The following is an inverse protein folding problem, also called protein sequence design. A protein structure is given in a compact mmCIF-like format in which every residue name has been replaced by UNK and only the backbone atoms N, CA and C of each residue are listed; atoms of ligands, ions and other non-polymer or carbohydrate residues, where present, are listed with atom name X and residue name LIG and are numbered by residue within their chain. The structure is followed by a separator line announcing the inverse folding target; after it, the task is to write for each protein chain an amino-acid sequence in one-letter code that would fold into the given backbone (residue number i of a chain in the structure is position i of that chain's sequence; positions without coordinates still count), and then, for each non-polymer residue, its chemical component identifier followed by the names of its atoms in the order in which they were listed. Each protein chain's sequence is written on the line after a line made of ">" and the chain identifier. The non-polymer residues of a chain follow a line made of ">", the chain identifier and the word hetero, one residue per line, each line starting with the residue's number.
data_IF_976772075430
#
_entry.id   IF_976772075430
#
_cell.length_a   1.000
_cell.length_b   1.000
_cell.length_c   1.000
_cell.angle_alpha   90.00
_cell.angle_beta   90.00
_cell.angle_gamma   90.00
#
_symmetry.space_group_name_H-M   'P 1'
#
loop_
_entity.id
_entity.type
_entity.pdbx_description
1 polymer ?
#
# COMPACT_ATOMS: atom_id res chain seq x y z
N UNK A 1 -16.55 -7.76 -19.05
CA UNK A 1 -15.49 -8.39 -18.50
C UNK A 1 -14.53 -7.52 -17.67
N UNK A 2 -15.13 -7.20 -16.07
CA UNK A 2 -14.59 -6.05 -15.33
C UNK A 2 -14.14 -7.09 -14.11
N UNK A 3 -14.48 -8.42 -13.94
CA UNK A 3 -14.23 -9.43 -13.60
C UNK A 3 -12.73 -9.93 -13.53
N UNK A 4 -11.87 -9.75 -14.74
CA UNK A 4 -10.78 -9.96 -14.40
C UNK A 4 -9.85 -9.36 -13.88
N UNK A 5 -10.33 -7.71 -13.62
CA UNK A 5 -9.07 -6.96 -13.60
C UNK A 5 -8.43 -6.90 -12.17
N UNK A 6 -10.00 -6.94 -11.52
CA UNK A 6 -9.52 -6.71 -9.55
C UNK A 6 -8.85 -8.42 -9.17
N UNK A 7 -9.18 -9.86 -9.88
CA UNK A 7 -8.68 -10.68 -9.75
C UNK A 7 -7.19 -10.77 -10.30
N UNK A 8 -7.02 -10.49 -11.42
CA UNK A 8 -5.40 -10.06 -11.70
C UNK A 8 -4.38 -8.91 -10.89
N UNK A 9 -4.78 -7.97 -10.66
CA UNK A 9 -4.22 -7.03 -9.59
C UNK A 9 -4.26 -7.90 -8.10
N UNK A 10 -4.91 -8.37 -8.02
CA UNK A 10 -4.83 -8.80 -6.38
C UNK A 10 -3.86 -10.27 -6.53
N UNK A 11 -3.66 -11.08 -7.73
CA UNK A 11 -2.85 -12.26 -8.24
C UNK A 11 -1.14 -11.42 -8.37
N UNK A 12 -1.09 -10.21 -8.48
CA UNK A 12 0.19 -9.60 -8.78
C UNK A 12 0.66 -9.02 -7.21
N UNK A 13 -0.52 -9.11 -6.32
CA UNK A 13 -0.18 -8.60 -5.17
C UNK A 13 0.11 -9.85 -3.92
N UNK A 14 -0.15 -10.87 -4.79
CA UNK A 14 -0.49 -12.66 -3.72
C UNK A 14 1.01 -12.53 -2.57
N UNK A 15 2.31 -12.60 -3.54
CA UNK A 15 3.24 -12.70 -3.47
C UNK A 15 3.92 -11.97 -2.15
N UNK A 16 3.57 -10.81 -2.23
CA UNK A 16 3.50 -9.28 -1.69
C UNK A 16 2.82 -9.11 0.03
N UNK A 17 1.67 -9.94 -0.50
CA UNK A 17 0.38 -10.65 0.78
C UNK A 17 0.95 -11.46 1.89
N UNK A 18 0.97 -12.53 0.95
CA UNK A 18 2.01 -13.67 1.25
C UNK A 18 3.00 -13.52 2.45
N UNK A 19 3.95 -13.20 2.10
CA UNK A 19 4.88 -12.61 3.07
C UNK A 19 4.93 -11.78 3.85
N UNK A 20 3.90 -10.46 3.74
CA UNK A 20 3.27 -9.49 4.67
C UNK A 20 2.56 -10.64 5.85
N UNK A 21 1.67 -12.00 5.51
CA UNK A 21 0.70 -11.99 6.41
C UNK A 21 1.53 -13.43 7.56
N UNK A 22 2.21 -13.83 6.73
CA UNK A 22 3.18 -14.90 7.51
C UNK A 22 4.08 -14.85 8.86
N UNK A 23 4.59 -13.90 9.34
CA UNK A 23 4.63 -13.08 10.72
C UNK A 23 3.63 -13.20 11.32
N UNK A 24 2.40 -12.69 10.79
CA UNK A 24 1.33 -12.25 11.60
C UNK A 24 -0.11 -13.29 11.56
N UNK A 25 0.43 -14.52 11.11
CA UNK A 25 -0.97 -15.51 10.53
C UNK A 25 -1.65 -15.41 11.45
N UNK A 26 -1.74 -15.72 12.51
CA UNK A 26 -2.86 -16.27 13.52
C UNK A 26 -3.53 -14.63 13.68
N UNK A 27 -3.11 -13.33 13.70
CA UNK A 27 -3.96 -12.16 14.05
C UNK A 27 -4.90 -12.06 12.77
N UNK A 28 -3.50 -12.11 11.40
CA UNK A 28 -4.57 -11.88 9.99
C UNK A 28 -5.84 -12.89 9.59
N UNK A 29 -5.57 -14.41 10.16
CA UNK A 29 -6.48 -14.76 9.98
C UNK A 29 -7.57 -14.89 11.58
N UNK A 30 -7.55 -14.53 12.26
CA UNK A 30 -8.64 -14.12 13.28
C UNK A 30 -9.36 -12.69 12.79
N UNK A 31 -8.85 -11.80 11.88
CA UNK A 31 -9.60 -10.60 11.39
C UNK A 31 -10.37 -11.24 10.01
N UNK A 32 -9.29 -11.73 9.57
CA UNK A 32 -10.87 -12.41 8.37
C UNK A 32 -11.49 -13.38 8.25
N UNK A 33 -11.94 -14.27 8.90
CA UNK A 33 -12.14 -14.74 9.82
C UNK A 33 -13.65 -14.45 10.50
N UNK A 34 -12.91 -13.26 11.26
CA UNK A 34 -13.80 -12.72 11.90
C UNK A 34 -15.16 -11.66 11.00
N UNK A 35 -14.59 -11.71 9.99
CA UNK A 35 -15.35 -11.06 8.46
C UNK A 35 -16.38 -11.86 7.54
N UNK A 36 -15.86 -12.96 7.71
CA UNK A 36 -16.20 -14.19 6.92
C UNK A 36 -15.45 -14.29 5.29
N UNK A 37 -14.28 -13.49 5.76
CA UNK A 37 -13.44 -13.62 4.47
C UNK A 37 -12.82 -15.35 4.02
N UNK A 38 -12.61 -16.06 5.01
CA UNK A 38 -12.04 -16.74 5.11
C UNK A 38 -12.95 -17.97 6.04
N UNK A 39 -12.61 -19.69 5.57
CA UNK A 39 -13.61 -20.14 6.32
C UNK A 39 -12.64 -20.54 7.77
N UNK A 40 -13.79 -20.78 9.14
CA UNK A 40 -13.09 -21.12 10.25
C UNK A 40 -12.02 -22.26 10.58
N UNK A 41 -12.65 -22.79 9.65
CA UNK A 41 -11.23 -24.21 9.35
C UNK A 41 -9.60 -23.64 9.29
N UNK A 42 -9.69 -22.75 7.85
CA UNK A 42 -8.75 -21.68 7.76
C UNK A 42 -7.94 -21.31 9.16
N UNK A 43 -8.72 -20.76 9.46
CA UNK A 43 -8.26 -19.92 11.13
C UNK A 43 -7.73 -21.25 11.86
N UNK A 44 -8.56 -22.03 12.06
CA UNK A 44 -8.09 -22.94 13.08
C UNK A 44 -6.79 -23.60 12.59
N UNK A 45 -6.43 -24.06 11.20
CA UNK A 45 -5.23 -24.26 10.95
C UNK A 45 -3.87 -23.36 11.33
N UNK A 46 -4.23 -21.84 10.43
CA UNK A 46 -3.57 -21.00 11.00
C UNK A 46 -3.05 -20.87 12.41
N UNK A 47 -3.85 -21.10 13.78
CA UNK A 47 -3.63 -21.05 14.92
C UNK A 47 -2.80 -22.35 15.68
N UNK A 48 -2.76 -23.34 14.85
CA UNK A 48 -2.36 -24.50 14.70
C UNK A 48 -1.14 -24.74 13.97
N UNK A 49 -0.69 -23.97 12.94
CA UNK A 49 0.10 -24.07 12.00
C UNK A 49 1.59 -24.29 12.15
N UNK A 50 2.32 -25.10 11.59
CA UNK A 50 3.87 -25.45 12.19
C UNK A 50 4.91 -24.73 10.65
N UNK A 51 4.03 -24.88 9.57
CA UNK A 51 3.62 -24.13 8.51
C UNK A 51 3.67 -22.91 8.20
N UNK A 52 3.68 -21.80 8.52
CA UNK A 52 3.05 -20.60 8.61
C UNK A 52 2.87 -20.15 7.11
N UNK A 53 4.07 -20.38 6.46
CA UNK A 53 4.36 -19.64 5.25
C UNK A 53 3.21 -20.83 4.25
N UNK A 54 3.09 -21.91 4.21
CA UNK A 54 2.01 -22.69 3.71
C UNK A 54 0.53 -22.35 4.06
N UNK A 55 0.65 -22.22 5.14
CA UNK A 55 -0.60 -21.52 5.63
C UNK A 55 -1.25 -20.19 5.07
N UNK A 56 -0.33 -19.08 4.58
CA UNK A 56 -0.21 -18.08 4.31
C UNK A 56 -0.53 -17.94 2.98
N UNK A 57 0.03 -18.85 2.40
CA UNK A 57 -0.05 -19.02 0.58
C UNK A 57 -1.89 -19.43 0.95
N UNK A 58 -2.20 -20.13 1.56
CA UNK A 58 -3.34 -20.91 1.09
C UNK A 58 -4.70 -19.85 1.70
N UNK A 59 -4.44 -18.76 2.63
CA UNK A 59 -5.28 -17.86 3.18
C UNK A 59 -5.39 -17.06 1.62
N UNK A 60 -4.42 -16.77 0.62
CA UNK A 60 -4.21 -15.92 -0.16
C UNK A 60 -4.85 -16.22 -1.47
N UNK A 61 -4.38 -17.92 -1.70
CA UNK A 61 -5.00 -18.74 -2.28
C UNK A 61 -7.04 -18.47 -2.03
N UNK A 62 -7.35 -19.01 -0.79
CA UNK A 62 -8.74 -18.60 -0.73
C UNK A 62 -9.38 -17.22 -0.72
N UNK A 63 -8.67 -16.62 -0.41
CA UNK A 63 -9.13 -15.46 -1.12
C UNK A 63 -9.51 -14.86 -2.54
N UNK A 64 -7.76 -15.40 -2.92
CA UNK A 64 -7.98 -15.18 -4.45
C UNK A 64 -9.54 -16.14 -5.08
N UNK A 65 -9.92 -17.36 -4.90
CA UNK A 65 -10.69 -17.98 -5.18
C UNK A 65 -11.85 -17.34 -4.75
N UNK A 66 -11.98 -17.20 -3.94
CA UNK A 66 -13.65 -16.14 -3.42
C UNK A 66 -13.57 -14.58 -3.83
N UNK A 67 -12.46 -14.15 -4.52
CA UNK A 67 -12.62 -13.09 -5.73
C UNK A 67 -12.97 -13.05 -6.72
N UNK A 68 -12.75 -14.39 -7.33
CA UNK A 68 -12.90 -15.07 -9.05
C UNK A 68 -14.13 -15.25 -8.97
N UNK A 69 -14.83 -15.59 -7.95
CA UNK A 69 -16.14 -16.14 -7.99
C UNK A 69 -17.61 -14.87 -7.23
N UNK A 70 -16.71 -13.74 -6.89
CA UNK A 70 -17.54 -12.76 -6.41
C UNK A 70 -18.37 -11.79 -7.02
N UNK A 71 -20.00 -11.38 -7.13
CA UNK A 71 -20.49 -10.77 -8.19
C UNK A 71 -20.11 -9.57 -8.22
N UNK A 72 -19.25 -9.20 -6.86
CA UNK A 72 -18.67 -7.58 -6.78
C UNK A 72 -17.21 -8.14 -6.04
N UNK A 73 -16.54 -7.62 -7.62
CA UNK A 73 -15.44 -8.02 -6.70
C UNK A 73 -14.31 -6.64 -6.18
N UNK A 74 -15.13 -5.53 -6.40
CA UNK A 74 -14.12 -4.43 -6.01
C UNK A 74 -14.75 -4.23 -4.41
N UNK A 75 -16.08 -4.57 -4.31
CA UNK A 75 -16.55 -4.76 -2.51
C UNK A 75 -15.92 -5.38 -1.76
N UNK A 76 -15.70 -6.63 -2.32
CA UNK A 76 -14.62 -7.95 -1.64
C UNK A 76 -12.98 -7.44 -1.95
N UNK A 77 -12.48 -7.20 -2.26
CA UNK A 77 -10.97 -6.50 -2.20
C UNK A 77 -11.12 -5.10 -1.00
N UNK A 78 -11.74 -4.22 -1.23
CA UNK A 78 -12.38 -3.31 -0.32
C UNK A 78 -12.33 -3.86 0.97
N UNK A 79 -13.34 -4.84 1.40
CA UNK A 79 -13.42 -5.77 2.81
C UNK A 79 -12.34 -6.49 3.09
N UNK A 80 -11.40 -6.92 2.43
CA UNK A 80 -10.03 -7.88 2.15
C UNK A 80 -9.57 -6.96 2.99
N UNK A 81 -9.10 -5.52 1.96
CA UNK A 81 -8.20 -4.22 2.47
C UNK A 81 -8.71 -4.13 4.21
N UNK A 82 -9.68 -3.74 4.40
CA UNK A 82 -10.68 -3.02 5.61
C UNK A 82 -9.59 -3.98 6.96
N UNK A 83 -10.70 -5.70 6.39
CA UNK A 83 -9.81 -6.68 7.79
C UNK A 83 -8.75 -6.64 7.75
N UNK A 84 -7.43 -6.61 6.78
CA UNK A 84 -6.27 -6.20 6.94
C UNK A 84 -5.56 -4.94 7.44
N UNK A 85 -6.53 -4.11 7.26
CA UNK A 85 -5.89 -2.83 7.82
C UNK A 85 -6.16 -2.83 9.30
N UNK A 86 -7.38 -3.58 9.88
CA UNK A 86 -7.33 -3.74 10.94
C UNK A 86 -6.28 -4.78 12.32
N UNK A 87 -5.25 -4.92 11.53
CA UNK A 87 -4.28 -5.68 11.77
C UNK A 87 -3.28 -4.86 12.89
N UNK A 88 -3.51 -3.72 12.33
CA UNK A 88 -2.67 -3.12 12.39
C UNK A 88 -1.36 -2.69 12.30
N UNK A 89 -1.02 -3.62 11.83
CA UNK A 89 1.02 -3.98 11.19
C UNK A 89 1.15 -3.22 10.07
N UNK A 90 2.18 -2.72 10.08
CA UNK A 90 2.87 -1.92 9.33
C UNK A 90 3.34 -2.35 7.80
N UNK A 91 3.70 -3.54 7.96
CA UNK A 91 4.17 -4.17 6.51
C UNK A 91 2.44 -4.88 5.78
N UNK A 92 1.37 -5.20 6.59
CA UNK A 92 0.31 -5.14 5.96
C UNK A 92 -0.74 -4.11 5.62
N UNK A 93 -0.61 -3.03 6.14
CA UNK A 93 -1.11 -1.94 5.87
C UNK A 93 -0.30 -1.22 4.86
N UNK A 94 0.90 -1.33 4.46
CA UNK A 94 1.90 -0.92 3.76
C UNK A 94 1.26 -1.60 1.84
N UNK A 95 1.40 -2.97 2.14
CA UNK A 95 0.91 -3.66 0.77
C UNK A 95 -0.69 -3.93 0.73
N UNK A 96 -1.28 -3.45 1.41
CA UNK A 96 -2.95 -3.09 0.96
C UNK A 96 -3.04 -2.03 0.73
N UNK A 97 -2.26 -0.95 1.32
CA UNK A 97 -2.91 0.78 0.84
C UNK A 97 -2.27 0.92 -0.75
N UNK A 98 -1.03 -0.13 -1.13
CA UNK A 98 -0.57 -0.06 -2.71
C UNK A 98 -1.68 -0.83 -3.29
N UNK A 99 -2.06 -1.90 -3.25
CA UNK A 99 -3.63 -2.99 -3.77
C UNK A 99 -4.45 -1.69 -4.02
N UNK A 100 -5.03 -1.45 -3.25
CA UNK A 100 -6.23 -0.04 -3.24
C UNK A 100 -5.95 1.08 -4.11
N UNK A 101 -4.58 1.13 -3.62
CA UNK A 101 -4.49 2.54 -4.51
C UNK A 101 -4.09 2.23 -6.32
N UNK A 102 -3.76 1.10 -6.60
CA UNK A 102 -3.82 0.23 -7.91
C UNK A 102 -5.08 0.08 -8.53
N UNK A 103 -5.62 -0.65 -7.73
CA UNK A 103 -6.98 -0.71 -8.20
C UNK A 103 -8.09 0.00 -8.54
N UNK A 104 -7.83 1.06 -7.49
CA UNK A 104 -8.41 2.68 -7.91
C UNK A 104 -7.69 3.55 -9.19
N UNK A 105 -6.32 3.79 -9.01
CA UNK A 105 -5.98 4.01 -10.29
C UNK A 105 -6.59 3.64 -11.42
N UNK A 106 -6.16 2.68 -11.74
CA UNK A 106 -7.03 1.80 -13.09
C UNK A 106 -8.24 2.74 -13.43
N UNK A 107 -9.22 3.03 -12.42
CA UNK A 107 -10.65 3.82 -12.61
C UNK A 107 -9.93 5.02 -13.52
N UNK A 108 -8.57 5.59 -13.12
CA UNK A 108 -8.50 6.84 -13.79
C UNK A 108 -7.90 6.80 -15.15
N UNK A 109 -7.78 6.02 -15.75
CA UNK A 109 -6.84 5.85 -17.00
C UNK A 109 -7.73 5.37 -18.22
N UNK A 110 -8.70 5.46 -18.10
CA UNK A 110 -10.06 5.49 -18.69
C UNK A 110 -10.88 6.50 -19.08
N UNK A 111 -10.67 7.52 -19.29
CA UNK A 111 -10.93 8.92 -19.11
C UNK A 111 -9.84 10.06 -19.67
N UNK A 112 -8.74 9.91 -20.32
CA UNK A 112 -7.62 10.52 -21.46
C UNK A 112 -7.34 10.07 -22.20
N UNK A 113 -8.10 9.44 -23.37
CA UNK A 113 -8.35 9.81 -24.73
C UNK A 113 -8.61 10.26 -25.72
N UNK A 114 -8.96 11.77 -25.94
CA UNK A 114 -9.21 12.94 -26.16
C UNK A 114 -8.22 13.39 -26.85
N UNK A 115 -8.34 12.94 -28.66
CA UNK A 115 -7.44 13.52 -29.59
C UNK A 115 -7.63 15.21 -29.38
N UNK A 116 -6.72 15.71 -29.64
CA UNK A 116 -6.17 17.33 -30.40
C UNK A 116 -4.82 17.36 -30.99
N UNK A 117 -4.99 16.71 -32.24
CA UNK A 117 -3.48 17.40 -32.87
C UNK A 117 -3.61 18.54 -33.07
N UNK A 118 -2.13 19.41 -32.99
CA UNK A 118 -2.36 20.35 -34.29
C UNK A 118 -0.90 21.52 -33.69
N UNK A 119 0.35 20.70 -34.19
CA UNK A 119 1.20 21.46 -34.84
C UNK A 119 1.51 22.73 -34.20
N UNK A 120 2.54 23.12 -34.04
CA UNK A 120 3.34 24.25 -33.79
C UNK A 120 4.88 24.32 -33.66
N UNK A 121 6.08 24.85 -34.90
CA UNK A 121 7.25 24.89 -35.08
C UNK A 121 7.97 25.49 -33.76
N UNK A 122 9.03 24.63 -33.75
CA UNK A 122 10.43 25.62 -33.90
C UNK A 122 10.74 26.83 -33.45
N UNK A 123 11.46 27.11 -32.05
CA UNK A 123 12.77 27.94 -32.34
C UNK A 123 13.50 27.55 -31.25
N UNK A 124 15.05 26.99 -31.83
CA UNK A 124 16.23 27.16 -30.91
C UNK A 124 16.53 28.66 -30.55
N UNK A 125 16.76 29.20 -29.84
CA UNK A 125 17.47 30.17 -29.26
C UNK A 125 18.88 30.38 -27.87
N UNK A 126 19.66 30.47 -28.08
CA UNK A 126 21.07 30.67 -27.61
C UNK A 126 20.66 31.73 -26.18
N UNK A 127 21.63 30.76 -25.27
CA UNK A 127 22.10 31.98 -24.64
C UNK A 127 22.41 32.09 -23.04
N UNK A 128 23.78 31.48 -22.43
CA UNK A 128 24.70 31.78 -21.72
C UNK A 128 24.08 31.26 -19.74
N UNK A 129 25.58 30.61 -19.67
CA UNK A 129 26.39 30.26 -18.50
C UNK A 129 26.56 31.70 -17.93
N UNK A 130 27.71 31.75 -16.24
CA UNK A 130 26.95 31.79 -15.57
C UNK A 130 27.79 33.01 -14.67
N UNK A 131 27.00 33.57 -12.92
CA UNK A 131 27.96 34.00 -12.36
C UNK A 131 26.62 34.38 -10.98
N UNK A 132 26.91 34.38 -9.66
CA UNK A 132 28.40 34.90 -9.26
C UNK A 132 28.19 33.85 -7.47
N UNK A 133 29.24 33.68 -7.21
CA UNK A 133 29.65 33.32 -5.79
C UNK A 133 29.57 34.44 -4.76
N UNK A 134 28.74 34.93 -3.16
CA UNK A 134 29.45 35.55 -2.75
C UNK A 134 29.96 34.77 -1.23
N UNK A 135 30.87 34.63 -0.57
CA UNK A 135 31.26 33.92 0.44
C UNK A 135 30.77 35.11 1.64
N UNK A 136 30.81 34.96 2.79
CA UNK A 136 31.12 35.09 3.88
C UNK A 136 31.23 36.53 4.64
N UNK A 137 31.73 37.12 5.55
CA UNK A 137 31.23 36.30 7.80
C UNK A 137 30.95 37.48 7.93
N UNK A 138 30.51 37.56 9.51
CA UNK A 138 30.79 38.29 10.57
C UNK A 138 29.88 37.13 11.54
N UNK A 139 30.92 37.35 12.45
CA UNK A 139 31.06 36.96 14.26
C UNK A 139 30.31 37.87 14.97
N UNK A 140 30.29 37.58 16.21
CA UNK A 140 30.05 38.30 17.49
C UNK A 140 28.58 38.13 18.22
N UNK A 141 28.43 37.15 19.39
CA UNK A 141 29.50 37.07 20.63
C UNK A 141 28.18 37.63 21.64
N UNK A 142 27.74 37.40 22.91
CA UNK A 142 27.59 38.00 23.87
C UNK A 142 26.16 36.47 24.34
N UNK A 143 27.03 35.98 25.40
CA UNK A 143 26.75 36.15 27.10
C UNK A 143 24.95 36.00 27.36
N UNK A 144 24.96 35.88 28.27
CA UNK A 144 25.50 35.47 29.72
C UNK A 144 24.29 34.24 30.68
N UNK A 145 23.93 33.01 31.39
CA UNK A 145 23.79 32.28 31.95
C UNK A 145 22.28 33.70 32.66
N UNK A 146 20.88 33.00 32.92
CA UNK A 146 20.62 32.62 34.34
C UNK A 146 19.62 31.02 34.99
N UNK A 147 19.96 30.40 35.71
CA UNK A 147 19.55 29.54 36.08
C UNK A 147 17.94 29.66 37.33
N UNK A 148 17.08 28.68 36.94
CA UNK A 148 16.38 28.45 38.13
C UNK A 148 15.60 27.08 38.19
N UNK A 149 16.61 26.31 39.38
CA UNK A 149 15.97 25.32 39.81
C UNK A 149 14.71 26.01 40.94
N UNK A 150 13.46 25.21 40.61
CA UNK A 150 12.48 25.22 41.55
C UNK A 150 11.69 23.57 41.77
N UNK A 151 12.59 23.04 42.96
CA UNK A 151 11.69 22.10 43.22
C UNK A 151 10.42 22.70 44.05
N UNK A 152 9.03 22.40 44.07
CA UNK A 152 8.04 21.23 44.48
C UNK A 152 7.71 19.90 44.46
#
# INVERSE_FOLDING_TARGET
>A
MADTEHSKRFREFSDKLENAITPSLKNVASKLSAKGLIALSTKMEATSSTDARGTATKIVDELQGALDEHDDPESFVNEVCTALRNVREKRITDVVDKLEKEIQTSRQISEENGDDDEQRKGSKSKGKKPAKRQKRDSKESGAEYTGKLILI
#
